data_IF_454964832676
#
_entry.id   IF_454964832676
#
_cell.length_a   1.000
_cell.length_b   1.000
_cell.length_c   1.000
_cell.angle_alpha   90.00
_cell.angle_beta   90.00
_cell.angle_gamma   90.00
#
_symmetry.space_group_name_H-M   'P 1'
#
loop_
_entity.id
_entity.type
_entity.pdbx_description
1 polymer ?
#
# COMPACT_ATOMS: atom_id res chain seq x y z
N UNK A 1 -16.34 -35.06 -60.16
CA UNK A 1 -17.07 -33.70 -58.83
C UNK A 1 -15.73 -33.17 -58.26
N UNK A 2 -15.60 -31.69 -58.15
CA UNK A 2 -14.67 -31.08 -57.59
C UNK A 2 -13.95 -31.46 -55.94
N UNK A 3 -13.19 -31.44 -55.23
CA UNK A 3 -11.86 -30.59 -55.26
C UNK A 3 -10.50 -31.02 -54.28
N UNK A 4 -9.50 -30.99 -54.42
CA UNK A 4 -8.80 -29.70 -54.08
C UNK A 4 -7.55 -29.58 -53.20
N UNK A 5 -6.93 -30.09 -52.69
CA UNK A 5 -5.32 -29.54 -52.72
C UNK A 5 -4.60 -29.70 -51.82
N UNK A 6 -3.47 -30.73 -52.41
CA UNK A 6 -1.80 -30.30 -52.71
C UNK A 6 -1.57 -29.19 -51.61
N UNK A 7 -0.42 -29.10 -50.83
CA UNK A 7 0.76 -30.25 -50.63
C UNK A 7 1.99 -29.32 -49.85
N UNK A 8 2.79 -30.01 -48.76
CA UNK A 8 4.25 -29.68 -48.41
C UNK A 8 4.80 -28.43 -47.44
N UNK A 9 5.72 -28.83 -46.66
CA UNK A 9 6.94 -29.06 -46.97
C UNK A 9 7.53 -29.32 -45.23
N UNK A 10 8.40 -30.22 -45.13
CA UNK A 10 9.22 -30.20 -44.18
C UNK A 10 10.65 -30.18 -44.48
N UNK A 11 11.39 -29.53 -43.81
CA UNK A 11 13.03 -29.38 -43.72
C UNK A 11 13.49 -29.17 -42.30
N UNK A 12 14.28 -29.93 -42.14
CA UNK A 12 15.56 -30.28 -40.75
C UNK A 12 17.06 -30.38 -41.27
N UNK A 13 17.83 -30.07 -40.18
CA UNK A 13 18.56 -29.06 -40.03
C UNK A 13 20.13 -29.02 -40.59
N UNK A 14 20.90 -27.75 -40.58
CA UNK A 14 22.01 -27.91 -40.38
C UNK A 14 23.00 -26.98 -40.28
N UNK A 15 23.91 -26.94 -39.26
CA UNK A 15 24.72 -26.25 -38.28
C UNK A 15 25.41 -25.33 -38.74
N UNK A 16 25.35 -24.39 -38.07
CA UNK A 16 26.18 -23.01 -37.86
C UNK A 16 26.94 -22.80 -36.38
N UNK A 17 27.64 -23.08 -35.87
CA UNK A 17 28.31 -23.16 -34.38
C UNK A 17 29.60 -21.67 -34.42
N UNK A 18 28.96 -20.92 -34.28
CA UNK A 18 29.73 -20.02 -33.55
C UNK A 18 29.90 -19.39 -32.13
N UNK A 19 31.05 -19.20 -31.30
CA UNK A 19 30.59 -19.17 -30.22
C UNK A 19 31.18 -17.29 -30.24
N UNK A 20 30.40 -16.74 -29.06
CA UNK A 20 31.15 -15.44 -28.53
C UNK A 20 31.08 -15.25 -27.14
N UNK A 21 31.49 -15.42 -26.31
CA UNK A 21 31.76 -15.38 -25.20
C UNK A 21 32.10 -13.21 -24.69
N UNK A 22 30.29 -13.31 -24.11
CA UNK A 22 30.80 -11.97 -23.55
C UNK A 22 30.26 -12.49 -22.27
N UNK A 23 31.38 -13.03 -21.08
CA UNK A 23 30.80 -12.65 -19.76
C UNK A 23 30.36 -11.00 -19.44
N UNK A 24 29.07 -10.79 -19.23
CA UNK A 24 28.19 -9.80 -18.15
C UNK A 24 27.82 -9.88 -16.74
N UNK A 25 28.87 -9.59 -15.86
CA UNK A 25 28.42 -9.76 -14.20
C UNK A 25 27.46 -8.53 -13.87
N UNK A 26 26.65 -8.83 -13.27
CA UNK A 26 25.91 -8.51 -12.33
C UNK A 26 24.65 -8.06 -12.44
N UNK A 27 23.60 -9.32 -12.45
CA UNK A 27 22.30 -8.42 -12.07
C UNK A 27 22.30 -8.12 -10.74
N UNK A 28 22.26 -7.47 -10.38
CA UNK A 28 21.80 -6.47 -8.94
C UNK A 28 20.60 -6.09 -9.59
N UNK A 29 19.54 -6.75 -9.36
CA UNK A 29 18.28 -6.52 -9.34
C UNK A 29 17.80 -5.64 -8.09
N UNK A 30 17.61 -3.98 -8.94
CA UNK A 30 17.08 -3.23 -7.99
C UNK A 30 15.69 -3.58 -8.06
N UNK A 31 15.52 -4.35 -6.75
CA UNK A 31 13.65 -4.07 -5.84
C UNK A 31 13.61 -2.91 -5.83
N UNK A 32 12.32 -3.05 -7.20
CA UNK A 32 11.54 -1.31 -7.37
C UNK A 32 10.35 -1.35 -6.72
N UNK A 33 10.74 -0.79 -5.39
CA UNK A 33 9.75 -0.42 -4.54
C UNK A 33 8.37 -0.03 -5.57
N UNK A 34 6.98 -0.13 -4.78
CA UNK A 34 5.88 0.02 -5.57
C UNK A 34 5.36 1.47 -5.01
N UNK A 35 5.99 2.73 -5.53
CA UNK A 35 5.30 4.02 -5.54
C UNK A 35 3.97 3.89 -6.45
N UNK A 36 2.93 4.26 -5.66
CA UNK A 36 1.92 4.87 -6.14
C UNK A 36 2.50 6.79 -6.75
N UNK A 37 2.20 6.88 -8.34
CA UNK A 37 2.95 8.20 -8.17
C UNK A 37 1.72 9.12 -7.95
N UNK A 38 1.49 9.20 -7.17
CA UNK A 38 0.38 10.73 -6.79
C UNK A 38 0.86 11.99 -6.60
N UNK A 39 0.66 13.15 -7.55
CA UNK A 39 1.43 14.05 -7.72
C UNK A 39 0.47 14.56 -6.02
N UNK A 40 1.41 15.20 -5.13
CA UNK A 40 1.18 16.03 -3.73
C UNK A 40 -0.49 17.19 -4.91
N UNK A 41 -1.49 16.77 -4.20
CA UNK A 41 -2.66 17.82 -5.26
C UNK A 41 -3.60 17.93 -3.67
N UNK A 42 -3.01 19.17 -3.07
CA UNK A 42 -3.82 19.38 -1.44
C UNK A 42 -4.63 20.00 -2.62
N UNK A 43 -5.96 19.97 -2.52
CA UNK A 43 -7.49 20.16 -2.99
C UNK A 43 -7.73 20.94 -1.46
N UNK A 44 -7.62 21.79 -1.05
CA UNK A 44 -8.42 22.95 -0.59
C UNK A 44 -8.21 22.41 1.06
N UNK A 45 -7.08 22.06 1.88
CA UNK A 45 -6.40 21.76 2.83
C UNK A 45 -6.71 20.51 3.06
N UNK A 46 -7.61 19.68 2.13
CA UNK A 46 -7.43 18.41 3.00
C UNK A 46 -6.23 17.77 3.08
N UNK A 47 -5.67 16.59 3.75
CA UNK A 47 -4.99 15.97 4.18
C UNK A 47 -5.17 14.47 2.75
N UNK A 48 -4.69 14.35 1.84
CA UNK A 48 -4.33 13.41 0.91
C UNK A 48 -3.14 12.54 1.37
N UNK A 49 -2.87 11.70 2.12
CA UNK A 49 -2.16 10.52 2.37
C UNK A 49 -1.77 9.75 1.15
N UNK A 50 -0.45 9.32 0.99
CA UNK A 50 -0.03 8.39 0.31
C UNK A 50 0.41 6.94 0.75
N UNK A 51 0.93 5.88 0.27
CA UNK A 51 1.23 5.27 0.43
C UNK A 51 2.53 4.46 -0.02
N UNK A 52 3.49 3.90 0.02
CA UNK A 52 4.38 3.31 -0.12
C UNK A 52 4.53 1.46 0.26
N UNK A 53 4.52 0.76 -0.74
CA UNK A 53 4.99 -0.81 -0.04
C UNK A 53 6.30 -1.08 -0.68
N UNK A 54 6.83 -1.51 0.55
CA UNK A 54 7.96 -2.11 1.02
C UNK A 54 8.15 -3.75 0.73
N UNK A 55 8.08 -4.27 -0.58
CA UNK A 55 8.10 -5.96 -0.19
C UNK A 55 8.86 -6.78 -0.01
N UNK A 56 10.17 -6.20 0.34
CA UNK A 56 11.42 -7.14 1.04
C UNK A 56 11.10 -6.89 2.40
N UNK A 57 10.58 -6.11 2.94
CA UNK A 57 10.18 -5.91 4.28
C UNK A 57 8.83 -6.65 4.92
N UNK A 58 7.50 -6.48 3.44
CA UNK A 58 5.98 -6.90 3.79
C UNK A 58 5.66 -5.36 4.54
N UNK A 59 6.05 -4.20 4.52
CA UNK A 59 5.09 -3.54 5.12
C UNK A 59 4.54 -2.35 3.79
N UNK A 60 3.75 -1.83 4.52
CA UNK A 60 2.68 -0.52 3.62
C UNK A 60 3.13 0.71 4.70
N UNK A 61 3.82 1.77 4.33
CA UNK A 61 3.61 3.21 5.01
C UNK A 61 3.03 3.80 4.61
N UNK A 62 1.89 4.47 5.55
CA UNK A 62 1.21 5.52 4.51
C UNK A 62 1.82 6.70 5.65
N UNK A 63 1.52 7.99 5.12
CA UNK A 63 2.62 9.54 4.96
C UNK A 63 1.48 10.13 4.77
N UNK A 64 1.55 11.09 6.09
CA UNK A 64 0.54 12.28 5.78
C UNK A 64 1.16 13.88 5.31
N UNK A 65 2.51 13.63 5.65
CA UNK A 65 3.36 14.88 5.31
C UNK A 65 4.25 13.68 4.20
N UNK A 66 5.18 14.69 3.43
CA UNK A 66 6.25 14.13 2.49
C UNK A 66 7.41 13.89 3.77
N UNK A 67 7.94 12.23 3.11
CA UNK A 67 8.89 12.07 4.61
C UNK A 67 10.66 13.20 4.32
N UNK A 68 10.71 13.37 5.37
CA UNK A 68 12.08 14.19 5.72
C UNK A 68 12.91 13.68 6.44
N UNK A 69 13.88 13.38 6.54
CA UNK A 69 14.99 13.17 7.46
C UNK A 69 15.01 13.60 8.72
N UNK A 70 15.15 13.01 9.91
CA UNK A 70 15.17 14.10 10.96
C UNK A 70 13.80 14.52 11.66
N UNK A 71 12.83 13.60 11.28
CA UNK A 71 11.20 14.63 10.87
C UNK A 71 10.57 13.27 12.21
N UNK A 72 10.48 12.18 12.19
CA UNK A 72 10.29 11.54 13.07
C UNK A 72 10.85 11.70 14.41
N UNK A 73 10.06 11.64 15.38
CA UNK A 73 11.02 12.13 17.48
C UNK A 73 10.68 10.76 17.29
N UNK A 74 9.38 10.13 17.74
CA UNK A 74 9.25 8.75 17.68
C UNK A 74 7.98 7.75 17.39
N UNK A 75 7.86 6.72 18.20
CA UNK A 75 6.75 6.07 17.08
C UNK A 75 5.73 5.11 18.38
N UNK A 76 5.29 4.79 18.37
CA UNK A 76 4.21 4.01 19.33
C UNK A 76 3.38 3.26 18.46
N UNK A 77 3.47 1.48 19.27
CA UNK A 77 2.10 -0.01 18.73
C UNK A 77 0.60 0.83 19.06
N UNK A 78 -0.35 1.03 17.43
CA UNK A 78 -1.51 0.95 17.70
C UNK A 78 -2.34 -0.34 18.31
N UNK A 79 -1.76 -1.12 17.17
CA UNK A 79 -1.53 -2.71 17.46
C UNK A 79 -0.68 -3.50 17.61
N UNK A 80 -0.66 -4.67 18.44
CA UNK A 80 0.58 -5.39 18.72
C UNK A 80 1.34 -5.63 17.37
N UNK A 81 2.69 -5.30 17.36
CA UNK A 81 3.38 -5.94 15.96
C UNK A 81 2.47 -5.64 14.35
N UNK A 82 1.66 -4.80 14.48
CA UNK A 82 0.75 -4.89 13.38
C UNK A 82 0.44 -3.40 12.11
N UNK A 83 0.30 -2.36 13.30
CA UNK A 83 0.35 -0.78 13.77
C UNK A 83 1.19 0.06 14.15
N UNK A 84 2.30 0.18 13.19
CA UNK A 84 2.96 1.41 14.15
C UNK A 84 2.22 2.90 13.72
N UNK A 85 2.54 3.54 14.74
CA UNK A 85 2.57 5.33 14.70
C UNK A 85 4.06 6.02 15.07
N UNK A 86 4.10 7.70 13.23
CA UNK A 86 5.28 7.68 14.53
C UNK A 86 4.54 8.81 14.18
N UNK A 87 5.43 9.54 15.02
CA UNK A 87 5.04 11.16 15.34
C UNK A 87 6.31 11.98 14.99
N UNK A 88 6.19 13.44 15.23
CA UNK A 88 6.48 14.64 15.39
C UNK A 88 7.19 15.00 16.81
N UNK A 89 7.97 16.54 16.58
CA UNK A 89 8.47 16.54 17.94
C UNK A 89 7.05 17.21 18.35
N UNK A 90 6.18 17.46 17.89
CA UNK A 90 5.07 18.18 18.46
C UNK A 90 3.52 17.12 18.63
N UNK A 91 4.46 15.85 18.62
CA UNK A 91 2.93 14.86 18.80
C UNK A 91 2.12 15.02 17.97
N UNK A 92 2.37 15.17 16.92
CA UNK A 92 1.59 15.33 15.64
C UNK A 92 1.81 13.94 14.75
N UNK A 93 0.84 13.01 14.46
CA UNK A 93 0.87 11.56 13.44
C UNK A 93 1.52 12.30 11.96
N UNK A 94 2.94 11.79 11.80
CA UNK A 94 3.32 11.91 10.36
C UNK A 94 3.04 10.30 9.56
N UNK A 95 3.57 9.30 9.93
CA UNK A 95 2.79 8.26 9.29
C UNK A 95 2.88 7.40 9.57
N UNK A 96 1.96 6.12 9.24
CA UNK A 96 1.23 4.94 9.80
C UNK A 96 2.28 3.62 9.30
N UNK A 97 2.95 2.76 9.97
CA UNK A 97 3.45 1.56 9.34
C UNK A 97 2.64 0.23 9.34
N UNK A 98 2.49 -0.69 8.52
CA UNK A 98 1.79 -1.46 8.30
C UNK A 98 2.56 -2.97 8.74
N UNK A 99 2.89 -4.11 9.01
CA UNK A 99 3.89 -4.65 9.44
C UNK A 99 2.93 -6.03 8.82
N UNK A 100 3.88 -6.78 8.17
CA UNK A 100 3.23 -8.06 7.55
C UNK A 100 2.19 -7.97 6.59
N UNK A 101 2.42 -6.58 5.77
CA UNK A 101 1.06 -6.06 5.55
C UNK A 101 0.40 -7.12 4.03
N UNK A 102 0.57 -8.36 3.71
CA UNK A 102 0.18 -9.14 2.69
C UNK A 102 -0.85 -10.30 3.75
N UNK A 103 -0.39 -10.09 4.92
CA UNK A 103 -1.11 -11.15 5.84
C UNK A 103 -2.12 -9.69 6.47
N UNK A 104 -2.20 -9.25 6.97
CA UNK A 104 -2.56 -8.16 7.97
C UNK A 104 -3.76 -7.27 7.03
N UNK A 105 -3.53 -7.09 6.08
CA UNK A 105 -4.55 -6.07 5.76
C UNK A 105 -5.62 -7.09 4.84
N UNK A 106 -6.90 -6.50 4.69
CA UNK A 106 -7.89 -7.42 4.25
C UNK A 106 -7.87 -7.39 2.34
N UNK A 107 -7.04 -6.42 2.04
CA UNK A 107 -6.51 -6.32 0.89
C UNK A 107 -5.24 -7.09 0.36
N UNK A 108 -5.07 -7.07 -0.77
CA UNK A 108 -4.00 -7.78 -1.52
C UNK A 108 -3.12 -6.39 -2.15
N UNK A 109 -1.41 -6.51 -2.26
CA UNK A 109 -0.60 -5.84 -2.70
C UNK A 109 0.04 -5.52 -3.82
N UNK A 110 -0.72 -7.11 -4.91
CA UNK A 110 -0.11 -7.07 -6.10
C UNK A 110 -0.90 -5.83 -6.63
N UNK A 111 0.08 -5.58 -8.11
CA UNK A 111 -0.17 -4.95 -9.26
C UNK A 111 -1.27 -5.17 -10.41
N UNK A 112 -2.26 -5.43 -9.46
CA UNK A 112 -3.91 -5.97 -10.73
C UNK A 112 -4.70 -5.37 -9.41
N UNK A 113 -6.64 -4.64 -10.65
CA UNK A 113 -7.15 -4.08 -10.41
C UNK A 113 -7.97 -5.15 -9.75
N UNK A 114 -7.93 -6.50 -9.99
CA UNK A 114 -8.85 -8.10 -10.14
C UNK A 114 -8.62 -8.74 -8.69
N UNK A 115 -9.91 -9.03 -7.82
CA UNK A 115 -9.25 -9.36 -6.71
C UNK A 115 -8.35 -10.89 -6.65
N UNK A 116 -7.48 -11.05 -6.07
CA UNK A 116 -6.48 -12.13 -5.64
C UNK A 116 -7.15 -12.77 -4.63
N UNK A 117 -7.53 -13.81 -4.18
CA UNK A 117 -7.74 -15.08 -3.04
C UNK A 117 -8.77 -14.14 -1.92
N UNK A 118 -9.84 -13.66 -2.95
CA UNK A 118 -10.80 -13.28 -2.52
C UNK A 118 -10.47 -11.95 -1.39
N UNK A 119 -9.34 -11.11 -2.00
CA UNK A 119 -8.90 -10.13 -1.25
C UNK A 119 -9.32 -8.91 -3.09
N UNK A 120 -9.78 -8.23 -1.94
CA UNK A 120 -9.62 -6.67 -3.25
C UNK A 120 -8.38 -5.77 -3.50
N UNK A 121 -8.03 -5.23 -4.56
CA UNK A 121 -6.87 -4.27 -4.20
C UNK A 121 -6.73 -3.49 -3.16
N UNK A 122 -5.31 -3.08 -2.67
CA UNK A 122 -5.35 -1.95 -2.01
C UNK A 122 -5.64 -0.87 -2.86
N UNK A 123 -6.88 -0.09 -2.37
CA UNK A 123 -7.17 1.09 -2.62
C UNK A 123 -7.38 2.12 -1.56
N UNK A 124 -6.10 2.45 -1.30
CA UNK A 124 -6.08 3.78 0.06
C UNK A 124 -7.51 5.19 -0.17
N UNK A 125 -8.48 5.44 0.75
CA UNK A 125 -9.07 6.19 0.72
C UNK A 125 -9.34 6.79 1.82
N UNK A 126 -9.20 8.39 1.63
CA UNK A 126 -9.54 9.02 3.06
C UNK A 126 -10.94 9.71 3.22
N UNK A 127 -11.54 9.94 4.35
CA UNK A 127 -12.68 10.80 4.54
C UNK A 127 -12.66 11.36 5.80
N UNK A 128 -12.77 12.93 5.72
CA UNK A 128 -12.72 13.84 6.85
C UNK A 128 -13.81 14.23 7.75
N UNK A 129 -14.49 14.53 8.63
CA UNK A 129 -15.76 14.24 9.47
C UNK A 129 -15.55 15.46 10.18
N UNK A 130 -15.54 16.90 9.62
CA UNK A 130 -15.41 18.05 10.54
C UNK A 130 -16.35 18.04 11.97
N UNK A 131 -17.51 17.51 12.15
CA UNK A 131 -18.27 18.04 13.33
C UNK A 131 -17.38 16.76 14.29
N UNK A 132 -16.84 16.22 14.51
CA UNK A 132 -16.49 14.90 15.20
C UNK A 132 -15.00 15.02 15.39
N UNK A 133 -14.73 15.88 14.16
CA UNK A 133 -12.86 16.04 14.44
C UNK A 133 -12.11 14.44 13.95
N UNK A 134 -12.83 13.63 12.79
CA UNK A 134 -12.57 12.13 12.84
C UNK A 134 -11.73 12.35 11.38
N UNK A 135 -10.57 11.67 11.16
CA UNK A 135 -9.93 11.05 9.82
C UNK A 135 -10.03 9.55 9.66
N UNK A 136 -10.93 8.81 8.85
CA UNK A 136 -10.97 7.95 8.49
C UNK A 136 -10.04 7.50 7.24
N UNK A 137 -9.32 6.46 7.59
CA UNK A 137 -8.19 5.93 6.32
C UNK A 137 -8.75 4.62 6.21
N UNK A 138 -9.62 3.91 4.72
CA UNK A 138 -9.76 2.53 4.33
C UNK A 138 -9.08 2.32 3.07
N UNK A 139 -8.57 1.03 3.72
CA UNK A 139 -7.66 0.14 2.71
C UNK A 139 -8.28 -0.22 1.06
N UNK A 140 -9.37 -0.50 0.87
CA UNK A 140 -10.27 -0.88 -0.14
C UNK A 140 -11.65 -0.51 -0.45
N UNK A 141 -12.12 -0.68 -1.56
CA UNK A 141 -13.48 0.73 -1.96
C UNK A 141 -14.47 -0.01 -1.44
N UNK A 142 -14.49 -1.36 -0.34
CA UNK A 142 -15.94 -1.88 0.14
C UNK A 142 -16.10 -1.20 1.71
N UNK A 143 -16.31 0.01 1.09
CA UNK A 143 -17.18 0.74 1.92
C UNK A 143 -18.29 -0.19 2.47
N UNK A 144 -18.27 -1.33 3.29
CA UNK A 144 -18.85 -2.07 4.17
C UNK A 144 -19.12 -1.03 4.91
N UNK A 145 -20.82 -0.71 4.90
CA UNK A 145 -21.94 0.31 5.93
C UNK A 145 -21.80 0.01 7.67
N UNK A 146 -21.09 -1.27 7.70
CA UNK A 146 -20.96 -1.68 8.88
C UNK A 146 -19.49 -2.16 9.67
N UNK A 147 -18.65 -1.49 9.03
CA UNK A 147 -17.34 -0.91 9.92
C UNK A 147 -17.62 -0.70 11.03
N UNK A 148 -17.34 -1.46 12.55
CA UNK A 148 -16.96 -1.36 13.15
C UNK A 148 -15.49 -0.47 13.66
N UNK A 149 -15.13 0.11 14.54
CA UNK A 149 -13.96 0.62 15.28
C UNK A 149 -13.61 0.43 16.44
N UNK A 150 -12.70 -0.56 16.86
CA UNK A 150 -12.37 -0.71 18.00
C UNK A 150 -11.28 0.18 18.47
N UNK A 151 -10.93 0.31 20.12
CA UNK A 151 -10.21 1.06 20.49
C UNK A 151 -8.66 0.33 20.51
N UNK A 152 -7.89 1.10 20.04
CA UNK A 152 -6.25 0.93 19.94
C UNK A 152 -5.48 0.62 21.08
N UNK A 153 -3.94 0.78 21.37
CA UNK A 153 -3.43 1.19 22.48
C UNK A 153 -3.28 2.34 22.53
N UNK A 154 -2.96 3.06 20.75
CA UNK A 154 -3.21 4.74 20.89
C UNK A 154 -4.12 5.22 21.21
N UNK A 155 -4.02 6.39 21.75
CA UNK A 155 -5.70 7.13 22.38
C UNK A 155 -5.67 7.98 20.91
N UNK A 156 -6.82 7.91 21.21
CA UNK A 156 -7.48 8.33 19.51
C UNK A 156 -7.20 7.80 18.26
N UNK A 157 -6.69 6.64 18.59
CA UNK A 157 -6.47 5.67 17.18
C UNK A 157 -8.05 4.55 17.55
N UNK A 158 -8.41 4.11 16.20
CA UNK A 158 -9.46 3.41 16.34
C UNK A 158 -8.88 2.46 15.32
N UNK A 159 -8.79 1.21 15.07
CA UNK A 159 -8.84 0.08 13.93
C UNK A 159 -10.12 -0.64 14.11
N UNK A 160 -10.48 -1.02 12.39
CA UNK A 160 -11.45 -1.74 12.03
C UNK A 160 -10.92 -2.76 11.27
N UNK A 161 -11.45 -4.08 11.87
CA UNK A 161 -11.11 -5.45 11.28
C UNK A 161 -12.28 -5.98 10.85
N UNK A 162 -11.76 -7.37 9.66
CA UNK A 162 -12.65 -7.64 9.02
C UNK A 162 -12.84 -9.14 9.99
N UNK A 163 -13.83 -10.33 9.83
CA UNK A 163 -14.04 -11.06 10.78
C UNK A 163 -12.89 -11.98 10.60
N UNK A 164 -11.75 -12.17 9.45
CA UNK A 164 -10.37 -13.10 9.95
C UNK A 164 -9.01 -11.92 10.62
N UNK A 165 -9.80 -11.15 11.24
CA UNK A 165 -8.85 -9.75 11.83
C UNK A 165 -7.94 -9.67 11.03
N UNK A 166 -8.03 -9.08 10.01
CA UNK A 166 -7.18 -8.39 9.03
C UNK A 166 -7.63 -6.94 8.93
N UNK A 167 -6.89 -5.68 8.96
CA UNK A 167 -7.14 -4.46 8.78
C UNK A 167 -7.50 -4.28 8.12
N UNK A 168 -8.63 -3.23 7.76
CA UNK A 168 -9.91 -2.69 6.96
C UNK A 168 -9.69 -1.18 7.14
N UNK A 169 -9.61 -0.62 8.23
CA UNK A 169 -9.50 0.80 8.76
C UNK A 169 -8.88 1.29 9.69
N UNK A 170 -8.42 2.58 9.33
CA UNK A 170 -8.12 3.17 10.73
C UNK A 170 -8.87 4.42 11.13
N UNK A 171 -9.36 4.77 11.99
CA UNK A 171 -9.45 6.16 12.90
C UNK A 171 -9.01 6.61 13.80
N UNK A 172 -8.44 8.22 13.34
CA UNK A 172 -8.19 8.96 14.10
C UNK A 172 -9.41 9.79 14.43
N UNK A 173 -8.69 10.32 15.91
CA UNK A 173 -9.78 10.66 16.45
C UNK A 173 -8.95 12.43 16.53
N UNK A 174 -9.27 13.85 16.88
CA UNK A 174 -8.91 14.64 16.87
C UNK A 174 -8.21 15.56 16.00
N UNK A 175 -8.55 14.67 14.55
CA UNK A 175 -7.56 15.01 13.80
C UNK A 175 -7.12 16.32 13.07
N UNK A 176 -7.62 17.33 13.13
CA UNK A 176 -7.40 18.30 13.52
C UNK A 176 -6.04 18.90 14.24
N UNK A 177 -5.82 17.97 14.98
CA UNK A 177 -4.41 18.43 16.05
C UNK A 177 -3.81 17.47 16.18
N UNK A 178 -4.11 16.10 15.98
CA UNK A 178 -2.88 15.09 16.13
C UNK A 178 -2.40 14.83 14.69
N UNK A 179 -3.02 15.23 13.20
CA UNK A 179 -2.31 14.65 12.27
C UNK A 179 -1.40 16.06 11.68
N UNK A 180 -0.29 15.93 11.46
CA UNK A 180 0.94 16.51 10.86
C UNK A 180 0.68 17.49 9.45
N UNK A 181 0.91 18.62 9.56
CA UNK A 181 0.11 18.52 7.75
C UNK A 181 1.26 19.97 7.54
N UNK A 182 1.41 19.88 6.57
CA UNK A 182 2.45 21.08 5.50
C UNK A 182 2.13 22.47 6.04
N UNK A 183 2.75 23.37 6.93
CA UNK A 183 2.82 24.38 7.23
C UNK A 183 2.99 25.28 6.00
#
# INVERSE_FOLDING_TARGET
MLTSEYQSVTIIPEQIQDQDNLKEQDKQTSRKSKTANINLISLNNEIIPFYKYYEDADIVSIYFIKPTFGYINHSEEAVNNTVLISYDNEDRIVSVDIFTASKTLSCHLLDTQSEVDDKPPLLLHSTYHEINDELRLYFNNSISTNITFFKSEEEDIKVAMDDSKRVTALLFCNSSKKICRDS
#
